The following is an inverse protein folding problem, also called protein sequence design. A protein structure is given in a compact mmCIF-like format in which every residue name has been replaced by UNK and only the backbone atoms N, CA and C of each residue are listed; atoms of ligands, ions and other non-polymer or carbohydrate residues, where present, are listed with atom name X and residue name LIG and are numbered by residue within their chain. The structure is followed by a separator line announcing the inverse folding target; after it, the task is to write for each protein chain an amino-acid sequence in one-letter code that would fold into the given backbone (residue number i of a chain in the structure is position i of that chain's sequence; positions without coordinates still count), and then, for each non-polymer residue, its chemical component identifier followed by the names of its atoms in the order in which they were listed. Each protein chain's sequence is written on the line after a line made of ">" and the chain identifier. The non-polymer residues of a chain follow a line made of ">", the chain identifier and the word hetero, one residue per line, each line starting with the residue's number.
data_IF_994171000375
#
_entry.id   IF_994171000375
#
_cell.length_a   1.000
_cell.length_b   1.000
_cell.length_c   1.000
_cell.angle_alpha   90.00
_cell.angle_beta   90.00
_cell.angle_gamma   90.00
#
_symmetry.space_group_name_H-M   'P 1'
#
loop_
_entity.id
_entity.type
_entity.pdbx_description
1 polymer ?
#
# COMPACT_ATOMS: atom_id res chain seq x y z
N UNK A 1 9.04 -1.06 -21.54
CA UNK A 1 8.66 -1.55 -20.61
C UNK A 1 7.47 -1.42 -19.22
N UNK A 2 7.01 -2.46 -18.51
CA UNK A 2 6.77 -2.48 -17.83
C UNK A 2 7.12 -2.85 -16.56
N UNK A 3 6.45 -2.11 -15.73
CA UNK A 3 7.08 -2.26 -14.04
C UNK A 3 5.83 -2.42 -13.60
N UNK A 4 6.16 -4.14 -12.71
CA UNK A 4 4.98 -4.53 -11.32
C UNK A 4 5.15 -3.79 -10.58
N UNK A 5 3.51 -3.56 -10.27
CA UNK A 5 3.52 -2.77 -9.22
C UNK A 5 3.45 -3.23 -7.44
N UNK A 6 3.96 -2.52 -7.09
CA UNK A 6 4.71 -2.69 -5.33
C UNK A 6 4.06 -1.93 -4.22
N UNK A 7 3.09 -0.93 -5.02
CA UNK A 7 2.81 -0.30 -3.85
C UNK A 7 1.67 0.32 -4.71
N UNK A 8 0.47 1.00 -4.08
CA UNK A 8 -0.70 1.40 -4.09
C UNK A 8 -0.88 2.48 -3.23
N UNK A 9 -1.17 3.92 -3.93
CA UNK A 9 -1.81 5.19 -2.43
C UNK A 9 -2.91 5.30 -3.37
N UNK A 10 -4.04 5.55 -2.05
CA UNK A 10 -5.61 5.89 -2.51
C UNK A 10 -5.55 7.14 -1.47
N UNK A 11 -6.23 7.95 -1.98
CA UNK A 11 -6.64 9.54 -1.22
C UNK A 11 -8.26 8.95 -0.87
N UNK A 12 -8.37 9.24 0.74
CA UNK A 12 -9.51 9.16 1.17
C UNK A 12 -10.29 10.22 0.74
N UNK A 13 -12.09 9.61 -0.09
CA UNK A 13 -12.66 11.09 0.10
C UNK A 13 -13.13 10.99 1.36
N UNK A 14 -13.58 12.20 1.72
CA UNK A 14 -14.58 13.44 2.97
C UNK A 14 -13.86 12.39 3.84
N UNK A 15 -12.45 12.42 4.08
CA UNK A 15 -11.77 11.86 4.91
C UNK A 15 -12.41 10.66 5.43
N UNK A 16 -13.13 9.50 4.58
CA UNK A 16 -13.49 8.29 4.73
C UNK A 16 -12.62 7.26 4.96
N UNK A 17 -11.93 7.16 5.94
CA UNK A 17 -10.80 6.01 6.05
C UNK A 17 -11.22 4.98 5.39
N UNK A 18 -12.42 4.10 6.22
CA UNK A 18 -12.81 3.14 5.78
C UNK A 18 -12.85 2.77 4.35
N UNK A 19 -13.90 3.57 3.65
CA UNK A 19 -13.99 3.88 2.03
C UNK A 19 -12.82 3.58 1.31
N UNK A 20 -11.35 4.79 1.53
CA UNK A 20 -10.58 4.58 1.14
C UNK A 20 -9.53 3.03 1.36
N UNK A 21 -9.68 1.98 2.67
CA UNK A 21 -9.05 0.77 2.62
C UNK A 21 -10.25 -0.11 1.86
N UNK A 22 -11.36 0.18 1.57
CA UNK A 22 -11.84 -0.79 0.98
C UNK A 22 -11.18 -0.74 -0.67
N UNK A 23 -10.92 0.16 -1.22
CA UNK A 23 -10.66 0.89 -2.47
C UNK A 23 -9.05 -0.04 -2.56
N UNK A 24 -8.15 0.62 -1.67
CA UNK A 24 -6.72 0.39 -1.43
C UNK A 24 -6.97 -1.52 -1.59
N UNK A 25 -7.54 -1.96 -0.75
CA UNK A 25 -7.51 -3.60 -1.08
C UNK A 25 -7.89 -3.96 -2.29
N UNK A 26 -8.93 -3.00 -2.90
CA UNK A 26 -9.37 -3.65 -3.90
C UNK A 26 -7.93 -3.61 -5.55
N UNK A 27 -7.38 -2.11 -5.92
CA UNK A 27 -6.11 -1.96 -6.34
C UNK A 27 -5.15 -3.15 -5.75
N UNK A 28 -5.16 -3.55 -4.55
CA UNK A 28 -3.78 -4.09 -4.21
C UNK A 28 -4.26 -5.71 -4.75
N UNK A 29 -5.58 -6.32 -4.53
CA UNK A 29 -5.79 -7.30 -5.22
C UNK A 29 -5.57 -7.13 -6.83
N UNK A 30 -5.92 -6.29 -7.75
CA UNK A 30 -5.60 -5.88 -8.91
C UNK A 30 -4.24 -5.74 -9.78
N UNK A 31 -3.36 -5.47 -8.48
CA UNK A 31 -1.52 -5.20 -8.80
C UNK A 31 -1.44 -6.34 -8.61
N UNK A 32 -2.54 -7.46 -7.87
CA UNK A 32 -1.57 -9.27 -7.58
C UNK A 32 -1.66 -10.02 -8.65
N UNK A 33 -3.12 -9.36 -9.64
CA UNK A 33 -3.33 -10.21 -10.44
C UNK A 33 -2.50 -10.18 -12.12
N UNK A 34 -2.35 -8.68 -11.88
CA UNK A 34 -1.72 -8.09 -12.88
C UNK A 34 0.45 -8.87 -12.95
N UNK A 35 0.79 -8.63 -11.37
CA UNK A 35 1.75 -9.60 -11.51
C UNK A 35 1.97 -10.80 -11.42
N UNK A 36 0.56 -11.38 -11.51
CA UNK A 36 0.70 -13.03 -11.64
C UNK A 36 0.67 -13.02 -13.41
N UNK A 37 0.29 -12.52 -13.95
CA UNK A 37 -0.13 -12.18 -15.65
C UNK A 37 1.36 -12.02 -16.20
N UNK A 38 1.74 -10.95 -15.69
CA UNK A 38 3.20 -10.52 -16.07
C UNK A 38 4.55 -11.77 -15.66
N UNK A 39 3.94 -12.57 -14.91
CA UNK A 39 5.04 -13.74 -14.12
C UNK A 39 6.11 -13.19 -13.55
N UNK A 40 5.87 -12.07 -12.46
CA UNK A 40 7.22 -11.06 -11.84
C UNK A 40 7.30 -11.97 -10.65
N UNK A 41 7.90 -12.91 -10.28
CA UNK A 41 8.38 -13.13 -9.05
C UNK A 41 8.90 -12.51 -7.76
N UNK A 42 9.65 -11.52 -8.19
CA UNK A 42 10.02 -10.56 -7.57
C UNK A 42 9.37 -9.35 -6.54
N UNK A 43 8.49 -9.04 -6.94
CA UNK A 43 7.61 -9.00 -5.61
C UNK A 43 6.37 -9.74 -5.07
N UNK A 44 7.34 -9.46 -3.94
CA UNK A 44 6.59 -10.76 -3.21
C UNK A 44 5.55 -10.02 -2.35
N UNK A 45 5.68 -8.77 -2.24
CA UNK A 45 4.52 -8.15 -0.88
C UNK A 45 3.74 -7.10 -2.08
N UNK A 46 2.76 -6.82 -1.51
CA UNK A 46 2.60 -5.39 -2.41
C UNK A 46 1.93 -4.45 -1.05
N UNK A 47 2.00 -3.27 -0.98
CA UNK A 47 1.75 -2.36 -0.02
C UNK A 47 0.88 -1.41 -0.51
N UNK A 48 -0.34 -1.10 0.24
CA UNK A 48 -0.92 -0.02 0.40
C UNK A 48 -0.85 1.09 0.94
N UNK A 49 -1.16 2.47 0.80
CA UNK A 49 -1.49 3.25 1.42
C UNK A 49 -2.75 3.78 1.49
N UNK A 50 -3.37 4.54 2.71
CA UNK A 50 -4.54 5.35 2.45
C UNK A 50 -4.01 6.63 2.95
N UNK A 51 -4.47 7.68 2.93
CA UNK A 51 -4.35 9.08 3.45
C UNK A 51 -5.66 9.87 3.42
N UNK A 52 -5.62 10.83 4.07
CA UNK A 52 -7.00 11.80 3.98
C UNK A 52 -5.70 13.34 3.85
N UNK A 53 -4.60 13.19 4.03
CA UNK A 53 -3.48 14.09 3.28
C UNK A 53 -2.93 14.64 4.63
N UNK A 54 -3.54 14.33 6.57
CA UNK A 54 -3.04 14.44 7.47
C UNK A 54 -2.87 13.05 8.15
N UNK A 55 -3.65 12.04 7.72
CA UNK A 55 -3.59 10.83 8.32
C UNK A 55 -2.99 10.23 7.25
N UNK A 56 -2.41 8.89 7.52
CA UNK A 56 -1.58 7.97 6.96
C UNK A 56 -2.21 6.36 7.77
N UNK A 57 -2.58 5.80 6.55
CA UNK A 57 -2.27 4.53 7.03
C UNK A 57 -2.25 3.30 6.17
N UNK A 58 -1.52 2.31 6.54
CA UNK A 58 -0.70 1.30 5.99
C UNK A 58 -1.17 -0.07 5.67
N UNK A 59 -0.58 -0.63 4.84
CA UNK A 59 -2.01 -2.13 4.37
C UNK A 59 -0.77 -2.54 3.72
N UNK A 60 -0.23 -3.99 3.56
CA UNK A 60 0.42 -4.84 3.42
C UNK A 60 -0.32 -6.22 2.64
N UNK A 61 0.13 -6.67 1.68
CA UNK A 61 -0.61 -7.78 0.93
C UNK A 61 0.23 -8.87 0.96
N UNK A 62 0.29 -10.13 1.83
CA UNK A 62 1.36 -11.27 1.60
C UNK A 62 0.65 -12.56 0.93
N UNK A 63 0.80 -12.92 0.01
CA UNK A 63 0.11 -13.86 -0.83
C UNK A 63 -1.23 -13.69 -0.74
N UNK A 64 -2.30 -14.22 -0.10
CA UNK A 64 -3.77 -13.84 -0.07
C UNK A 64 -4.07 -13.51 1.11
N UNK A 65 -2.87 -12.85 1.75
CA UNK A 65 -3.27 -12.48 3.05
C UNK A 65 -3.48 -10.66 3.31
N UNK A 66 -4.07 -10.08 3.67
CA UNK A 66 -3.97 -8.28 3.95
C UNK A 66 -3.74 -8.12 5.45
N UNK A 67 -3.03 -7.49 5.43
CA UNK A 67 -2.43 -7.15 6.62
C UNK A 67 -2.23 -5.04 7.09
N UNK A 68 -3.37 -4.89 7.88
CA UNK A 68 -4.03 -3.46 8.34
C UNK A 68 -3.06 -2.96 9.60
N UNK A 69 -2.22 -2.23 9.31
CA UNK A 69 -1.41 -1.71 10.31
C UNK A 69 -2.55 -0.94 11.07
N UNK A 70 -2.65 -1.29 12.57
CA UNK A 70 -3.46 -0.93 13.78
C UNK A 70 -3.49 0.52 13.73
N UNK A 71 -2.24 1.06 13.73
CA UNK A 71 -1.87 2.66 14.10
C UNK A 71 -1.68 3.20 12.80
N UNK A 72 -2.30 4.66 13.13
CA UNK A 72 -2.50 6.04 12.75
C UNK A 72 -1.40 6.68 12.56
N UNK A 73 -0.66 7.37 11.27
CA UNK A 73 0.68 7.92 11.12
C UNK A 73 0.00 9.80 10.83
N UNK A 74 0.51 10.84 11.33
CA UNK A 74 0.05 11.97 11.26
C UNK A 74 0.91 12.56 10.25
N UNK A 75 0.82 13.65 9.46
CA UNK A 75 1.85 14.41 8.86
C UNK A 75 2.65 15.25 9.54
N UNK A 76 2.18 15.62 10.69
CA UNK A 76 2.80 16.07 12.04
C UNK A 76 4.52 15.34 12.60
N UNK A 77 4.48 13.76 11.68
CA UNK A 77 5.63 12.76 11.96
C UNK A 77 5.60 12.40 10.75
N UNK A 78 6.22 13.12 9.93
CA UNK A 78 6.95 12.87 8.33
C UNK A 78 7.64 11.92 8.31
N UNK A 79 8.53 11.89 9.18
CA UNK A 79 10.15 11.18 9.24
C UNK A 79 9.39 9.74 9.36
N UNK A 80 8.30 9.25 10.42
CA UNK A 80 8.15 8.13 10.54
C UNK A 80 7.04 7.67 9.15
N UNK A 81 6.72 8.81 8.82
CA UNK A 81 5.49 8.32 7.23
C UNK A 81 6.75 8.03 6.09
N UNK A 82 7.52 8.54 6.11
CA UNK A 82 9.32 8.70 5.34
C UNK A 82 9.83 7.45 5.17
N UNK A 83 10.18 7.02 6.82
CA UNK A 83 10.47 5.59 6.82
C UNK A 83 9.93 4.75 6.37
N UNK A 84 8.65 4.07 6.62
CA UNK A 84 7.88 3.02 6.60
C UNK A 84 7.62 3.49 4.72
N UNK A 85 7.64 4.32 4.32
CA UNK A 85 7.67 4.26 2.48
C UNK A 85 8.82 3.82 2.22
N UNK A 86 9.66 4.64 2.33
CA UNK A 86 11.12 3.71 1.95
C UNK A 86 11.98 1.86 2.53
N UNK A 87 11.16 1.67 3.83
CA UNK A 87 10.96 0.28 3.33
C UNK A 87 10.24 -0.81 2.38
N UNK A 88 9.29 -0.20 2.42
CA UNK A 88 8.36 -0.57 1.37
C UNK A 88 9.21 -0.83 -0.04
N UNK A 89 9.64 0.29 -0.55
CA UNK A 89 10.16 0.24 -1.57
C UNK A 89 11.88 -0.89 -1.63
N UNK A 90 12.09 -1.04 -0.44
CA UNK A 90 13.30 -2.00 -0.69
C UNK A 90 13.44 -3.26 0.00
N UNK A 91 12.37 -3.69 -0.46
CA UNK A 91 11.83 -5.09 -0.20
C UNK A 91 12.43 -5.76 -1.09
N UNK A 92 12.85 -5.27 -2.06
CA UNK A 92 13.79 -6.04 -3.28
C UNK A 92 15.24 -6.61 -2.49
N UNK A 93 15.76 -8.01 -2.58
CA UNK A 93 16.78 -7.95 -1.67
C UNK A 93 17.31 -8.25 -2.87
#
# INVERSE_FOLDING_TARGET
>A
MLCSPIATVVEAKNENIIGGLGQCIAEMVAAKIFNELEKDESVKRIYGVVTTGTTWKFLKMDGSDVYIDLDDYSIESPHRIIGILLSMVSQKA
#
